data_IF_254502458802
#
_entry.id   IF_254502458802
#
_cell.length_a   1.000
_cell.length_b   1.000
_cell.length_c   1.000
_cell.angle_alpha   90.00
_cell.angle_beta   90.00
_cell.angle_gamma   90.00
#
_symmetry.space_group_name_H-M   'P 1'
#
loop_
_entity.id
_entity.type
_entity.pdbx_description
1 polymer ?
#
# COMPACT_ATOMS: atom_id res chain seq x y z
N UNK A 1 -50.78 -2.08 12.01
CA UNK A 1 -49.94 -0.49 11.51
C UNK A 1 -49.12 -0.99 10.21
N UNK A 2 -49.48 -1.01 9.24
CA UNK A 2 -48.53 -1.26 7.88
C UNK A 2 -48.30 0.16 7.54
N UNK A 3 -46.81 0.49 7.78
CA UNK A 3 -46.03 1.70 6.61
C UNK A 3 -45.59 1.36 5.65
N UNK A 4 -46.66 1.79 4.46
CA UNK A 4 -46.29 2.04 3.01
C UNK A 4 -45.39 2.75 2.50
N UNK A 5 -43.72 2.69 3.10
CA UNK A 5 -42.49 3.30 2.09
C UNK A 5 -42.42 2.39 1.10
N UNK A 6 -42.97 1.10 0.64
CA UNK A 6 -42.68 -0.09 -0.05
C UNK A 6 -43.40 0.20 -1.33
N UNK A 7 -44.20 0.79 -1.85
CA UNK A 7 -45.26 0.72 -3.05
C UNK A 7 -45.26 1.94 -4.10
N UNK A 8 -43.20 1.51 -4.87
CA UNK A 8 -43.72 1.85 -6.24
C UNK A 8 -42.85 0.73 -6.73
N UNK A 9 -43.76 -0.24 -7.46
CA UNK A 9 -43.56 -0.31 -9.24
C UNK A 9 -42.11 -1.11 -9.52
N UNK A 10 -42.16 -2.71 -9.78
CA UNK A 10 -41.52 -3.35 -10.41
C UNK A 10 -42.65 -4.43 -10.63
N UNK A 11 -43.72 -4.02 -11.72
CA UNK A 11 -44.82 -4.95 -12.56
C UNK A 11 -43.24 -5.62 -13.45
N UNK A 12 -43.22 -6.82 -12.92
CA UNK A 12 -43.40 -8.55 -14.19
C UNK A 12 -42.91 -9.53 -13.24
N UNK A 13 -44.15 -10.31 -13.08
CA UNK A 13 -43.82 -11.93 -12.34
C UNK A 13 -42.79 -12.83 -13.12
N UNK A 14 -41.97 -13.08 -13.26
CA UNK A 14 -41.37 -14.40 -13.20
C UNK A 14 -40.06 -15.08 -12.43
N UNK A 15 -40.16 -16.22 -12.01
CA UNK A 15 -39.57 -16.62 -10.58
C UNK A 15 -38.33 -17.11 -11.85
N UNK A 16 -37.21 -16.68 -11.27
CA UNK A 16 -36.01 -17.74 -11.54
C UNK A 16 -35.38 -17.49 -10.09
N UNK A 17 -35.00 -18.62 -9.46
CA UNK A 17 -34.45 -19.21 -8.31
C UNK A 17 -33.77 -18.56 -8.00
N UNK A 18 -33.06 -18.12 -6.44
CA UNK A 18 -31.98 -17.79 -5.92
C UNK A 18 -31.00 -17.34 -6.22
N UNK A 19 -30.06 -15.94 -6.52
CA UNK A 19 -29.07 -15.67 -6.64
C UNK A 19 -28.70 -14.02 -6.17
N UNK A 20 -28.49 -13.52 -5.72
CA UNK A 20 -28.47 -12.28 -5.46
C UNK A 20 -27.79 -11.34 -6.54
N UNK A 21 -28.76 -10.29 -7.02
CA UNK A 21 -28.04 -9.21 -8.24
C UNK A 21 -27.47 -8.69 -7.24
N UNK A 22 -25.93 -9.40 -7.10
CA UNK A 22 -24.61 -8.66 -6.23
C UNK A 22 -24.29 -7.10 -7.22
N UNK A 23 -24.61 -6.11 -7.34
CA UNK A 23 -24.04 -5.39 -7.43
C UNK A 23 -22.67 -5.18 -6.71
N UNK A 24 -21.26 -6.06 -7.65
CA UNK A 24 -20.17 -5.39 -7.28
C UNK A 24 -19.40 -4.19 -7.01
N UNK A 25 -19.47 -3.46 -6.15
CA UNK A 25 -18.89 -2.34 -5.84
C UNK A 25 -17.42 -2.87 -6.21
N UNK A 26 -16.84 -2.59 -7.38
CA UNK A 26 -15.23 -2.66 -7.70
C UNK A 26 -14.77 -2.02 -6.52
N UNK A 27 -13.93 -1.97 -5.65
CA UNK A 27 -13.52 -1.56 -4.71
C UNK A 27 -12.44 -0.72 -5.06
N UNK A 28 -11.91 0.49 -5.85
CA UNK A 28 -10.62 1.12 -6.49
C UNK A 28 -10.20 0.77 -5.41
N UNK A 29 -9.23 -0.11 -4.56
CA UNK A 29 -8.74 0.36 -3.61
C UNK A 29 -7.12 0.65 -4.53
N UNK A 30 -6.96 2.11 -3.71
CA UNK A 30 -5.73 2.53 -4.08
C UNK A 30 -4.69 1.33 -3.69
N UNK A 31 -3.90 0.38 -4.71
CA UNK A 31 -3.29 -0.44 -4.24
C UNK A 31 -1.62 0.62 -4.27
N UNK A 32 -1.53 0.84 -3.01
CA UNK A 32 0.09 1.48 -3.15
C UNK A 32 0.96 0.63 -3.62
N UNK A 33 0.69 -0.48 -3.83
CA UNK A 33 1.67 -1.09 -4.84
C UNK A 33 1.46 -2.16 -5.73
N UNK A 34 2.55 -2.20 -6.76
CA UNK A 34 2.38 -3.01 -8.28
C UNK A 34 3.10 -3.52 -8.87
N UNK A 35 2.46 -4.78 -9.70
CA UNK A 35 3.89 -5.95 -9.92
C UNK A 35 3.92 -5.55 -11.58
N UNK A 36 5.23 -4.69 -11.77
CA UNK A 36 5.48 -4.56 -13.29
C UNK A 36 7.04 -5.05 -13.18
N UNK A 37 6.77 -5.81 -15.03
CA UNK A 37 7.64 -6.94 -15.40
C UNK A 37 8.19 -6.51 -16.61
N UNK A 38 9.35 -6.75 -17.33
CA UNK A 38 10.03 -6.41 -18.37
C UNK A 38 9.90 -8.11 -18.79
N UNK A 39 9.18 -8.54 -19.56
CA UNK A 39 9.24 -9.65 -20.28
C UNK A 39 9.92 -9.50 -21.95
N UNK A 40 10.87 -10.92 -22.00
CA UNK A 40 11.29 -11.00 -23.39
C UNK A 40 12.38 -9.61 -23.93
N UNK A 41 12.91 -8.63 -22.54
CA UNK A 41 13.72 -7.78 -22.72
C UNK A 41 13.28 -6.68 -22.83
N UNK A 42 11.73 -6.71 -23.24
CA UNK A 42 10.50 -5.61 -23.96
C UNK A 42 10.88 -4.35 -23.02
N UNK A 43 10.60 -3.00 -23.52
CA UNK A 43 10.08 -2.33 -22.24
C UNK A 43 9.09 -2.62 -21.92
N UNK A 44 8.11 -2.26 -20.82
CA UNK A 44 7.15 -2.17 -20.21
C UNK A 44 6.40 -1.18 -19.28
N UNK A 45 5.43 -0.69 -19.51
CA UNK A 45 4.84 0.49 -18.92
C UNK A 45 3.72 0.15 -17.61
N UNK A 46 4.03 0.60 -16.81
CA UNK A 46 2.24 -0.07 -15.83
C UNK A 46 1.83 1.35 -15.05
N UNK A 47 0.83 1.75 -14.89
CA UNK A 47 -0.15 2.65 -14.76
C UNK A 47 0.27 2.81 -12.96
N UNK A 48 0.75 3.74 -12.68
CA UNK A 48 0.85 3.72 -10.89
C UNK A 48 0.98 4.94 -10.43
N UNK A 49 0.21 5.12 -9.29
CA UNK A 49 0.30 6.44 -8.66
C UNK A 49 1.75 7.01 -7.86
N UNK A 50 2.50 7.70 -9.01
CA UNK A 50 3.92 8.09 -8.45
C UNK A 50 3.58 9.55 -7.65
N UNK A 51 2.83 10.10 -7.03
CA UNK A 51 2.76 11.24 -6.26
C UNK A 51 3.65 11.32 -5.40
N UNK A 52 3.80 10.33 -4.77
CA UNK A 52 4.53 10.04 -3.27
C UNK A 52 6.02 9.76 -3.81
N UNK A 53 6.26 9.45 -4.75
CA UNK A 53 7.17 8.74 -5.46
C UNK A 53 7.35 7.39 -5.71
N UNK A 54 8.24 6.48 -6.08
CA UNK A 54 8.36 5.31 -6.10
C UNK A 54 9.12 5.14 -6.23
N UNK A 55 9.53 3.52 -4.94
CA UNK A 55 10.71 2.26 -5.15
C UNK A 55 10.30 1.14 -5.47
N UNK A 56 11.32 0.73 -5.31
CA UNK A 56 11.16 -1.05 -5.79
C UNK A 56 11.35 -1.65 -3.87
N UNK A 57 10.18 -2.20 -3.99
CA UNK A 57 10.11 -2.97 -2.51
C UNK A 57 10.33 -4.27 -2.51
N UNK A 58 9.75 -5.06 -3.65
CA UNK A 58 10.66 -6.53 -3.78
C UNK A 58 10.65 -6.43 -5.45
N UNK A 59 12.58 -7.22 -5.84
CA UNK A 59 12.33 -8.01 -6.53
C UNK A 59 12.22 -9.34 -7.26
N UNK A 60 11.94 -9.49 -8.76
CA UNK A 60 11.51 -10.60 -8.74
C UNK A 60 12.25 -11.41 -9.57
N UNK A 61 12.68 -11.14 -10.48
CA UNK A 61 13.95 -11.39 -11.58
C UNK A 61 15.11 -11.56 -10.97
N UNK A 62 15.81 -12.48 -11.63
CA UNK A 62 17.20 -12.23 -11.50
C UNK A 62 18.10 -11.36 -12.08
N UNK A 63 17.61 -10.81 -12.75
CA UNK A 63 17.76 -9.16 -13.65
C UNK A 63 18.16 -8.63 -12.91
N UNK A 64 18.91 -7.49 -13.11
CA UNK A 64 19.49 -6.35 -12.68
C UNK A 64 17.94 -5.37 -12.69
N UNK A 65 17.18 -4.80 -11.88
CA UNK A 65 16.67 -3.59 -11.32
C UNK A 65 17.44 -2.56 -10.72
N UNK A 66 18.27 -1.80 -11.56
CA UNK A 66 18.54 -0.38 -10.92
C UNK A 66 17.72 0.53 -11.55
N UNK A 67 17.77 1.30 -10.49
CA UNK A 67 16.84 2.96 -10.94
C UNK A 67 17.77 3.78 -12.03
N UNK A 68 16.83 4.62 -13.00
CA UNK A 68 16.98 4.68 -14.07
C UNK A 68 17.80 4.10 -15.33
N UNK A 69 18.08 2.93 -14.96
CA UNK A 69 18.88 2.11 -15.99
C UNK A 69 17.87 0.98 -16.29
N UNK A 70 17.29 0.09 -15.24
CA UNK A 70 16.41 -0.67 -15.58
C UNK A 70 14.87 -0.33 -15.33
N UNK A 71 14.81 0.27 -14.30
CA UNK A 71 13.39 0.64 -14.20
C UNK A 71 13.40 2.09 -14.01
N UNK A 72 12.14 2.79 -13.80
CA UNK A 72 11.94 4.37 -13.67
C UNK A 72 10.73 4.66 -13.16
N UNK A 73 10.80 5.63 -13.18
CA UNK A 73 9.05 5.80 -13.21
C UNK A 73 9.23 7.43 -14.04
N UNK A 74 7.86 8.16 -14.01
CA UNK A 74 7.11 9.33 -14.75
C UNK A 74 5.68 9.74 -14.17
N UNK A 75 5.24 10.61 -14.89
CA UNK A 75 3.97 11.00 -14.42
C UNK A 75 2.85 9.97 -14.27
N UNK A 76 2.64 9.31 -13.15
CA UNK A 76 1.70 8.25 -13.28
C UNK A 76 2.36 6.90 -14.37
N UNK A 77 3.09 6.64 -14.07
CA UNK A 77 3.62 5.36 -14.79
C UNK A 77 4.90 5.45 -14.64
N UNK A 78 4.94 3.66 -13.84
CA UNK A 78 6.36 2.87 -14.05
C UNK A 78 6.49 2.49 -15.60
N UNK A 79 7.98 2.53 -15.99
CA UNK A 79 8.50 1.77 -16.97
C UNK A 79 9.74 0.57 -16.27
N UNK A 80 10.02 -0.58 -16.84
CA UNK A 80 11.13 -1.46 -16.54
C UNK A 80 11.39 -2.09 -17.83
N UNK A 81 12.50 -2.42 -17.89
CA UNK A 81 13.00 -2.90 -18.97
C UNK A 81 14.28 -3.87 -18.91
N UNK A 82 14.82 -4.66 -19.56
CA UNK A 82 16.08 -5.44 -19.69
C UNK A 82 16.00 -6.66 -18.35
N UNK A 83 14.63 -7.10 -18.50
CA UNK A 83 14.22 -8.06 -17.64
C UNK A 83 14.10 -8.00 -16.33
N UNK A 84 13.86 -6.93 -16.17
CA UNK A 84 13.59 -6.49 -14.61
C UNK A 84 12.50 -6.81 -14.27
N UNK A 85 11.45 -7.33 -12.83
CA UNK A 85 10.35 -7.68 -12.86
C UNK A 85 10.81 -7.22 -11.25
N UNK A 86 9.56 -6.70 -10.89
CA UNK A 86 9.47 -5.87 -9.61
C UNK A 86 8.46 -5.50 -8.97
N UNK A 87 8.00 -5.90 -7.59
CA UNK A 87 6.96 -4.81 -7.03
C UNK A 87 7.69 -3.48 -6.58
N UNK A 88 6.91 -2.46 -6.88
CA UNK A 88 6.78 -1.61 -6.87
C UNK A 88 5.80 -0.75 -5.68
N UNK A 89 6.39 0.52 -4.85
CA UNK A 89 5.45 1.03 -4.49
C UNK A 89 5.28 2.43 -3.99
N UNK A 90 4.31 2.67 -3.96
CA UNK A 90 4.05 4.17 -3.52
C UNK A 90 4.43 4.77 -2.55
N UNK A 91 5.19 6.26 -2.61
CA UNK A 91 5.64 6.75 -1.14
C UNK A 91 7.15 6.70 -0.71
N UNK A 92 7.36 7.59 0.67
CA UNK A 92 8.43 7.09 1.64
C UNK A 92 7.34 5.89 2.60
N UNK A 93 7.59 4.81 2.85
CA UNK A 93 6.66 4.10 3.70
C UNK A 93 7.37 4.68 4.94
N UNK A 94 5.60 5.54 4.69
CA UNK A 94 4.61 5.70 6.50
C UNK A 94 4.56 4.12 6.79
N UNK A 95 5.44 3.24 6.71
CA UNK A 95 5.19 1.95 7.47
C UNK A 95 4.37 2.50 8.75
N UNK A 96 3.16 2.47 8.76
CA UNK A 96 2.63 3.01 9.98
C UNK A 96 2.97 1.91 11.37
N UNK A 97 3.89 2.90 11.91
CA UNK A 97 4.49 1.70 13.14
C UNK A 97 3.26 0.97 13.52
N UNK A 98 3.53 -0.30 14.00
CA UNK A 98 2.55 -1.18 14.31
C UNK A 98 2.05 -0.96 16.02
N UNK A 99 2.01 0.26 16.02
CA UNK A 99 1.51 1.00 17.39
C UNK A 99 -0.02 0.93 17.18
N UNK A 100 -0.89 1.12 16.23
CA UNK A 100 -2.28 1.26 15.99
C UNK A 100 -3.52 0.06 16.13
N UNK A 101 -2.56 -1.51 15.60
CA UNK A 101 -3.13 -2.22 15.62
C UNK A 101 -2.56 -3.48 16.80
N UNK A 102 -2.50 -3.55 18.04
CA UNK A 102 -2.48 -4.97 18.70
C UNK A 102 -3.12 -4.46 19.86
N UNK A 103 -4.74 -4.68 19.78
CA UNK A 103 -5.81 -5.24 20.61
C UNK A 103 -5.37 -6.58 21.16
N UNK A 104 -4.79 -6.75 22.33
CA UNK A 104 -4.81 -7.98 23.20
C UNK A 104 -3.82 -8.56 23.53
N UNK A 105 -3.32 -8.99 24.31
CA UNK A 105 -2.73 -9.85 25.19
C UNK A 105 -1.31 -9.89 25.84
N UNK A 106 -0.82 -10.17 27.40
CA UNK A 106 -0.13 -9.91 28.25
C UNK A 106 0.70 -11.42 27.69
N UNK A 107 2.28 -11.14 28.12
CA UNK A 107 3.59 -10.70 28.81
C UNK A 107 4.74 -11.34 28.11
N UNK A 108 5.88 -10.09 28.11
CA UNK A 108 7.15 -10.44 28.44
C UNK A 108 8.12 -10.21 27.21
N UNK A 109 8.03 -10.72 25.54
CA UNK A 109 8.95 -10.10 24.99
C UNK A 109 9.09 -9.49 24.14
N UNK A 110 8.20 -8.37 23.89
CA UNK A 110 8.70 -6.99 23.77
C UNK A 110 8.81 -6.14 24.77
N UNK A 111 9.26 -5.89 25.54
CA UNK A 111 9.53 -4.39 26.99
C UNK A 111 10.36 -3.63 26.18
N UNK A 112 10.20 -2.26 25.29
CA UNK A 112 10.06 -1.32 24.51
C UNK A 112 11.28 -0.72 25.68
N UNK A 113 12.56 -0.31 25.57
CA UNK A 113 13.71 0.49 26.29
C UNK A 113 12.82 1.48 26.93
N UNK A 114 13.39 1.39 27.81
CA UNK A 114 12.80 3.23 28.83
C UNK A 114 13.73 4.25 27.53
N UNK A 115 13.53 5.28 26.85
CA UNK A 115 14.08 6.76 26.84
C UNK A 115 15.05 7.36 27.26
N UNK A 116 16.05 6.55 27.31
CA UNK A 116 17.30 7.25 28.34
C UNK A 116 16.77 8.53 28.29
N UNK A 117 16.09 9.30 29.21
CA UNK A 117 16.34 10.53 29.46
C UNK A 117 17.91 10.95 29.06
N UNK A 118 18.69 12.09 27.87
CA UNK A 118 19.78 12.63 27.87
C UNK A 118 19.56 13.53 29.05
N UNK A 119 20.50 12.90 30.54
CA UNK A 119 20.88 13.76 31.54
C UNK A 119 21.66 15.03 30.85
N UNK A 120 20.99 16.18 31.02
CA UNK A 120 21.83 17.53 30.56
C UNK A 120 22.54 17.46 31.49
N UNK A 121 24.02 17.20 31.37
CA UNK A 121 25.02 17.62 31.63
C UNK A 121 24.95 19.16 32.29
N UNK A 122 25.09 18.93 34.00
CA UNK A 122 25.00 20.51 34.23
C UNK A 122 26.12 21.09 33.64
N UNK A 123 26.47 22.71 33.06
CA UNK A 123 27.40 23.25 32.87
C UNK A 123 28.21 23.91 33.98
N UNK A 124 29.22 23.10 34.53
CA UNK A 124 29.94 23.84 35.77
C UNK A 124 30.40 25.27 35.14
N UNK A 125 29.85 26.02 35.20
CA UNK A 125 30.57 27.45 35.89
C UNK A 125 31.57 27.93 36.38
N UNK A 126 32.61 28.00 35.93
CA UNK A 126 33.78 28.01 36.41
C UNK A 126 33.64 30.10 36.97
N UNK A 127 33.99 30.44 37.99
CA UNK A 127 33.66 31.76 38.40
C UNK A 127 35.39 32.05 38.79
N UNK A 128 35.62 33.20 38.37
CA UNK A 128 37.18 33.83 38.24
C UNK A 128 37.89 33.71 40.06
#
# INVERSE_FOLDING_TARGET
>A
MTNLCQKIALASAATVAVAATIISAESASAQNAIICESLDFRTTECLFNTRRGVFLERQLSNASCVEGIDWGYHRGLIWVRNGCRGVFSSGRGNWSSPDEEACCIEEEVYRPKPRRRVRRRPRTIHCP
#
